data_IF_130363369425
#
_entry.id   IF_130363369425
#
_cell.length_a   1.000
_cell.length_b   1.000
_cell.length_c   1.000
_cell.angle_alpha   90.00
_cell.angle_beta   90.00
_cell.angle_gamma   90.00
#
_symmetry.space_group_name_H-M   'P 1'
#
loop_
_entity.id
_entity.type
_entity.pdbx_description
1 polymer ?
#
# COMPACT_ATOMS: atom_id res chain seq x y z
N UNK A 1 7.88 -29.15 -62.74
CA UNK A 1 8.12 -27.73 -62.40
C UNK A 1 6.95 -27.66 -61.05
N UNK A 2 7.80 -27.91 -60.16
CA UNK A 2 6.16 -27.81 -58.81
C UNK A 2 7.11 -26.56 -58.18
N UNK A 3 6.13 -25.12 -58.01
CA UNK A 3 6.71 -23.87 -57.68
C UNK A 3 6.35 -24.38 -56.07
N UNK A 4 7.32 -23.94 -55.37
CA UNK A 4 6.83 -23.73 -53.53
C UNK A 4 7.35 -22.81 -53.33
N UNK A 5 5.74 -22.79 -53.10
CA UNK A 5 5.66 -20.94 -51.52
C UNK A 5 5.53 -21.18 -50.67
N UNK A 6 6.95 -20.72 -49.99
CA UNK A 6 7.12 -20.69 -48.68
C UNK A 6 6.35 -19.10 -48.61
N UNK A 7 5.03 -19.08 -47.73
CA UNK A 7 4.76 -18.12 -46.84
C UNK A 7 5.35 -17.71 -45.50
N UNK A 8 5.99 -16.54 -45.61
CA UNK A 8 6.64 -15.73 -44.62
C UNK A 8 6.06 -15.49 -43.51
N UNK A 9 5.12 -15.68 -42.16
CA UNK A 9 4.47 -15.16 -41.24
C UNK A 9 5.16 -14.22 -40.55
N UNK A 10 4.88 -13.57 -40.86
CA UNK A 10 5.58 -12.46 -39.87
C UNK A 10 4.92 -11.72 -38.37
N UNK A 11 5.25 -13.06 -37.21
CA UNK A 11 4.43 -12.62 -35.96
C UNK A 11 5.24 -11.50 -35.40
N UNK A 12 4.57 -10.33 -35.25
CA UNK A 12 4.76 -9.21 -34.50
C UNK A 12 4.77 -9.87 -32.92
N UNK A 13 6.04 -9.49 -32.14
CA UNK A 13 5.94 -9.75 -30.83
C UNK A 13 5.57 -8.09 -30.08
N UNK A 14 4.50 -8.20 -29.86
CA UNK A 14 4.14 -6.38 -29.01
C UNK A 14 4.77 -6.45 -27.70
N UNK A 15 6.14 -6.22 -27.68
CA UNK A 15 6.64 -5.54 -26.46
C UNK A 15 5.96 -5.13 -25.42
N UNK A 16 4.87 -5.32 -24.50
CA UNK A 16 4.14 -4.36 -23.48
C UNK A 16 5.31 -3.94 -23.11
N UNK A 17 5.71 -2.34 -23.46
CA UNK A 17 6.56 -1.13 -22.75
C UNK A 17 5.88 -1.37 -21.09
N UNK A 18 6.41 -1.69 -20.47
CA UNK A 18 6.16 -1.80 -19.07
C UNK A 18 5.63 -0.13 -18.70
N UNK A 19 4.27 0.23 -18.81
CA UNK A 19 3.87 0.92 -18.67
C UNK A 19 4.13 1.45 -16.80
N UNK A 20 5.17 2.57 -16.67
CA UNK A 20 5.27 3.27 -15.28
C UNK A 20 4.78 3.17 -14.45
N UNK A 21 5.19 2.13 -13.56
CA UNK A 21 3.77 2.32 -12.25
C UNK A 21 3.85 3.08 -11.10
N UNK A 22 3.20 4.65 -12.17
CA UNK A 22 3.42 5.80 -10.94
C UNK A 22 2.27 6.29 -10.11
N UNK A 23 2.51 6.04 -9.21
CA UNK A 23 0.92 6.48 -7.90
C UNK A 23 1.11 8.08 -7.84
N UNK A 24 0.45 8.75 -7.94
CA UNK A 24 -0.09 10.16 -7.61
C UNK A 24 -1.12 10.12 -6.43
N UNK A 25 -0.77 11.34 -5.91
CA UNK A 25 -2.26 11.68 -4.79
C UNK A 25 -1.81 13.18 -5.13
N UNK A 26 -3.65 13.54 -5.18
CA UNK A 26 -3.74 15.19 -5.88
C UNK A 26 -4.50 15.82 -4.76
N UNK A 27 -5.69 15.08 -4.09
CA UNK A 27 -6.56 15.13 -3.26
C UNK A 27 -7.72 13.47 -3.09
N UNK A 28 -8.57 13.93 -2.28
CA UNK A 28 -9.28 12.66 -1.36
C UNK A 28 -10.29 12.37 -2.87
N UNK A 29 -10.67 13.21 -3.69
CA UNK A 29 -11.39 12.48 -5.00
C UNK A 29 -9.99 12.11 -5.98
N UNK A 30 -9.06 12.39 -5.75
CA UNK A 30 -7.69 12.38 -7.07
C UNK A 30 -6.82 11.58 -7.03
N UNK A 31 -6.55 10.32 -6.33
CA UNK A 31 -5.06 9.73 -5.77
C UNK A 31 -5.16 8.12 -6.45
N UNK A 32 -4.35 7.58 -6.44
CA UNK A 32 -4.06 6.56 -6.77
C UNK A 32 -3.43 5.20 -5.59
N UNK A 33 -3.68 4.13 -5.60
CA UNK A 33 -2.93 3.40 -4.89
C UNK A 33 -3.00 1.72 -6.01
N UNK A 34 -1.98 0.80 -5.17
CA UNK A 34 -1.90 -0.50 -5.83
C UNK A 34 -2.25 -1.17 -4.95
N UNK A 35 -3.08 -2.18 -5.82
CA UNK A 35 -4.11 -3.54 -5.89
C UNK A 35 -2.85 -4.69 -6.93
N UNK A 36 -3.62 -5.80 -6.76
CA UNK A 36 -3.62 -6.87 -7.43
C UNK A 36 -4.25 -6.76 -8.51
N UNK A 37 -3.49 -7.17 -9.79
CA UNK A 37 -3.99 -7.18 -11.12
C UNK A 37 -5.64 -7.78 -11.45
N UNK A 38 -6.43 -7.10 -12.17
CA UNK A 38 -7.55 -6.93 -12.48
C UNK A 38 -7.44 -8.82 -12.44
N UNK A 39 -9.19 -9.51 -12.47
CA UNK A 39 -9.87 -10.92 -13.22
C UNK A 39 -8.98 -12.20 -12.47
N UNK A 40 -8.77 -11.89 -11.08
CA UNK A 40 -8.54 -12.82 -9.94
C UNK A 40 -9.59 -12.90 -8.88
N UNK A 41 -10.17 -13.49 -8.05
CA UNK A 41 -10.88 -13.69 -6.86
C UNK A 41 -9.69 -14.09 -5.92
N UNK A 42 -10.64 -13.42 -4.57
CA UNK A 42 -10.30 -14.06 -3.90
C UNK A 42 -8.58 -14.11 -3.30
N UNK A 43 -8.08 -13.05 -3.78
CA UNK A 43 -6.18 -12.56 -3.91
C UNK A 43 -6.16 -12.39 -2.09
N UNK A 44 -4.68 -12.55 -1.54
CA UNK A 44 -4.22 -12.14 -0.92
C UNK A 44 -3.42 -10.89 -1.16
N UNK A 45 -3.06 -9.72 -0.51
CA UNK A 45 -2.41 -8.75 -1.09
C UNK A 45 -0.84 -9.07 -0.99
N UNK A 46 -0.43 -10.21 0.22
CA UNK A 46 0.82 -10.14 0.52
C UNK A 46 1.66 -11.07 -0.86
N UNK A 47 0.52 -12.25 -1.54
CA UNK A 47 0.85 -12.65 -2.65
C UNK A 47 0.69 -12.41 -3.80
N UNK A 48 1.00 -10.71 -4.27
CA UNK A 48 0.81 -9.80 -5.07
C UNK A 48 2.06 -8.61 -5.24
N UNK A 49 2.57 -8.41 -4.04
CA UNK A 49 3.40 -7.70 -4.11
C UNK A 49 4.10 -7.41 -4.81
N UNK A 50 4.91 -8.37 -5.89
CA UNK A 50 6.01 -7.95 -6.63
C UNK A 50 5.23 -7.80 -8.16
N UNK A 51 4.25 -7.82 -7.94
CA UNK A 51 3.37 -7.51 -9.46
C UNK A 51 2.11 -6.28 -9.56
N UNK A 52 2.07 -6.18 -8.71
CA UNK A 52 0.85 -5.24 -7.92
C UNK A 52 0.78 -4.22 -9.07
N UNK A 53 -0.57 -3.67 -9.26
CA UNK A 53 -0.66 -2.65 -10.46
C UNK A 53 -0.76 -1.44 -9.66
N UNK A 54 -0.67 0.16 -10.21
CA UNK A 54 -0.81 1.37 -10.09
C UNK A 54 -2.54 1.50 -10.87
N UNK A 55 -3.88 2.01 -9.49
CA UNK A 55 -4.91 2.07 -9.95
C UNK A 55 -5.49 3.44 -9.49
N UNK A 56 -6.06 4.41 -10.26
CA UNK A 56 -6.67 5.89 -9.39
C UNK A 56 -8.28 5.54 -9.97
N UNK A 57 -8.47 6.72 -9.01
CA UNK A 57 -9.82 7.46 -8.78
C UNK A 57 -9.28 9.08 -9.40
N UNK A 58 -10.37 9.56 -10.12
CA UNK A 58 -10.18 10.82 -10.62
C UNK A 58 -9.37 10.88 -11.62
N UNK A 59 -8.77 12.04 -11.40
CA UNK A 59 -7.74 12.95 -12.71
C UNK A 59 -6.56 12.93 -11.75
N UNK A 60 -5.66 12.12 -12.16
CA UNK A 60 -4.14 12.01 -12.01
C UNK A 60 -3.18 11.99 -12.85
N UNK A 61 -2.60 13.15 -13.75
CA UNK A 61 -1.84 13.45 -14.53
C UNK A 61 -0.72 12.73 -14.57
N UNK A 62 0.12 12.55 -13.55
CA UNK A 62 1.46 12.60 -13.12
C UNK A 62 1.49 10.25 -13.04
N UNK A 63 0.19 9.82 -12.98
CA UNK A 63 0.19 8.49 -12.82
C UNK A 63 -0.05 7.54 -14.55
N UNK A 64 1.05 8.19 -15.14
CA UNK A 64 0.91 7.53 -16.28
C UNK A 64 1.26 5.99 -16.62
N UNK A 65 -0.22 5.44 -17.24
CA UNK A 65 0.19 4.09 -17.82
C UNK A 65 -0.89 3.40 -16.22
N UNK A 66 -1.43 4.28 -14.87
CA UNK A 66 -2.41 3.69 -14.02
C UNK A 66 -3.80 3.37 -14.83
N UNK A 67 -4.10 2.06 -13.88
CA UNK A 67 -5.48 1.57 -14.35
C UNK A 67 -6.76 2.49 -13.75
N UNK A 68 -7.64 2.28 -13.96
CA UNK A 68 -8.80 2.58 -13.02
C UNK A 68 -9.27 1.46 -11.56
N UNK A 69 -9.34 2.42 -10.49
CA UNK A 69 -9.86 1.72 -9.84
C UNK A 69 -11.24 1.82 -9.53
N UNK A 70 -11.92 -0.01 -9.47
CA UNK A 70 -13.34 0.21 -9.26
C UNK A 70 -14.01 0.60 -8.61
N UNK A 71 -15.44 0.88 -9.21
CA UNK A 71 -16.55 1.75 -8.73
C UNK A 71 -17.34 0.96 -7.17
N UNK A 72 -17.09 2.00 -6.36
CA UNK A 72 -17.36 1.33 -5.28
C UNK A 72 -16.40 0.94 -4.41
N UNK A 73 -14.97 0.46 -4.67
CA UNK A 73 -14.24 0.11 -4.09
C UNK A 73 -13.55 0.71 -3.03
N UNK A 74 -13.74 2.20 -2.97
CA UNK A 74 -13.16 3.20 -1.91
C UNK A 74 -14.63 3.47 -1.04
N UNK A 75 -14.61 3.74 0.21
CA UNK A 75 -15.79 4.15 0.60
C UNK A 75 -15.29 4.98 1.32
N UNK A 76 -14.02 5.50 1.71
CA UNK A 76 -14.02 6.62 2.34
C UNK A 76 -12.66 7.37 2.09
N UNK A 77 -12.10 8.64 1.96
CA UNK A 77 -10.72 8.81 1.69
C UNK A 77 -10.60 10.56 2.27
N UNK A 78 -9.60 10.09 3.58
CA UNK A 78 -9.14 11.52 4.41
C UNK A 78 -7.90 12.01 3.50
N UNK A 79 -7.40 13.08 2.96
CA UNK A 79 -6.41 13.66 2.55
C UNK A 79 -5.80 14.42 3.58
N UNK A 80 -4.67 14.29 3.55
CA UNK A 80 -3.28 15.10 3.86
C UNK A 80 -2.55 15.58 3.51
N UNK A 81 -2.16 16.19 3.04
CA UNK A 81 -0.55 16.94 2.96
C UNK A 81 0.21 18.01 3.58
N UNK A 82 1.67 17.76 3.82
CA UNK A 82 2.55 18.16 4.20
C UNK A 82 3.55 19.02 3.44
N UNK A 83 4.56 19.17 4.27
CA UNK A 83 5.92 19.83 3.35
C UNK A 83 6.37 18.37 3.66
N UNK A 84 6.10 17.43 4.32
CA UNK A 84 7.15 15.88 4.46
C UNK A 84 6.81 14.86 3.96
N UNK A 85 5.13 14.60 3.48
CA UNK A 85 4.50 13.73 2.99
C UNK A 85 2.81 14.18 2.59
N UNK A 86 2.46 13.50 1.78
CA UNK A 86 0.94 13.73 0.98
C UNK A 86 0.68 12.18 1.12
N UNK A 87 -0.99 12.03 2.01
CA UNK A 87 -1.74 10.69 1.86
C UNK A 87 -3.16 10.85 1.99
N UNK A 88 -3.50 9.33 1.65
CA UNK A 88 -4.61 9.00 1.71
C UNK A 88 -4.83 7.94 3.10
N UNK A 89 -5.67 8.07 3.87
CA UNK A 89 -6.00 7.03 4.89
C UNK A 89 -7.78 6.87 4.15
N UNK A 90 -8.35 5.78 4.73
CA UNK A 90 -10.07 5.44 4.58
C UNK A 90 -10.31 3.94 4.72
N UNK A 91 -11.66 3.26 4.04
CA UNK A 91 -11.93 2.87 4.05
C UNK A 91 -12.52 2.20 2.23
N UNK A 92 -12.42 0.63 2.43
CA UNK A 92 -12.59 -0.21 1.12
C UNK A 92 -13.91 -0.96 1.25
N UNK A 93 -13.90 -1.05 0.41
CA UNK A 93 -14.88 -2.69 0.09
C UNK A 93 -14.03 -3.49 -0.71
N UNK A 94 -13.70 -4.67 -0.29
CA UNK A 94 -12.58 -5.65 -0.46
C UNK A 94 -13.47 -6.38 -1.84
N UNK A 95 -14.56 -6.88 -1.82
CA UNK A 95 -15.62 -7.64 -2.98
C UNK A 95 -15.32 -6.78 -4.20
N UNK A 96 -14.96 -5.63 -4.52
CA UNK A 96 -15.13 -5.00 -5.49
C UNK A 96 -13.71 -5.14 -6.04
N UNK A 97 -12.57 -5.28 -5.42
CA UNK A 97 -11.33 -5.35 -6.78
C UNK A 97 -11.25 -7.02 -6.40
N UNK A 98 -11.86 -8.12 -6.04
CA UNK A 98 -11.55 -9.68 -5.86
C UNK A 98 -10.70 -9.72 -5.03
N UNK A 99 -10.76 -9.11 -3.91
CA UNK A 99 -9.27 -9.43 -2.38
C UNK A 99 -10.31 -10.26 -1.70
N UNK A 100 -9.39 -11.28 -1.35
CA UNK A 100 -9.90 -11.97 0.01
C UNK A 100 -10.15 -11.41 1.36
N UNK A 101 -11.37 -11.13 1.75
CA UNK A 101 -12.14 -10.65 2.81
C UNK A 101 -11.78 -11.15 3.94
N UNK A 102 -10.86 -12.11 3.80
CA UNK A 102 -10.13 -12.70 5.61
C UNK A 102 -8.71 -12.27 5.46
N UNK A 103 -8.31 -11.65 4.33
CA UNK A 103 -6.69 -11.20 4.33
C UNK A 103 -6.60 -9.92 5.05
N UNK A 104 -5.69 -9.89 6.14
CA UNK A 104 -5.03 -9.44 7.27
C UNK A 104 -4.24 -8.26 6.69
N UNK A 105 -3.95 -8.67 5.19
CA UNK A 105 -3.58 -7.46 4.16
C UNK A 105 -1.99 -8.16 3.69
N UNK A 106 -1.62 -6.20 3.73
CA UNK A 106 -0.10 -6.41 2.88
C UNK A 106 0.53 -4.90 2.63
N UNK A 107 1.82 -5.12 2.21
CA UNK A 107 2.46 -4.02 1.95
C UNK A 107 2.95 -3.49 0.73
N UNK A 108 2.88 -2.42 -0.16
CA UNK A 108 3.74 -2.71 -1.65
C UNK A 108 4.13 -1.04 -0.68
N UNK A 109 5.41 -0.97 -1.72
CA UNK A 109 6.61 0.27 -1.40
C UNK A 109 7.58 0.22 -2.67
N UNK A 110 8.49 0.87 -2.74
CA UNK A 110 9.44 0.96 -3.68
C UNK A 110 10.41 -0.06 -3.97
N UNK A 111 10.42 -1.07 -3.12
CA UNK A 111 11.11 -2.63 -3.60
C UNK A 111 9.89 -3.37 -4.30
N UNK A 112 9.03 -3.37 -3.59
CA UNK A 112 7.84 -4.21 -4.66
C UNK A 112 6.65 -3.61 -5.17
N UNK A 113 5.37 -3.64 -6.03
CA UNK A 113 6.35 -4.24 -7.46
C UNK A 113 7.27 -3.51 -7.66
N UNK A 114 8.09 -3.66 -8.28
CA UNK A 114 9.18 -3.23 -9.60
C UNK A 114 9.23 -1.92 -10.35
N UNK A 115 10.02 -1.10 -10.09
CA UNK A 115 9.65 0.10 -10.82
C UNK A 115 8.67 1.02 -10.54
N UNK A 116 8.14 1.20 -9.43
CA UNK A 116 6.96 1.62 -8.91
C UNK A 116 7.49 2.90 -7.81
N UNK A 117 6.60 3.94 -8.09
CA UNK A 117 6.92 4.67 -7.88
C UNK A 117 5.70 6.06 -7.49
N UNK A 118 6.10 7.28 -6.49
CA UNK A 118 5.35 7.75 -6.14
C UNK A 118 5.54 9.43 -6.87
N UNK A 119 4.67 10.14 -7.56
CA UNK A 119 4.94 10.91 -8.35
C UNK A 119 5.39 12.38 -7.55
N UNK A 120 6.68 12.78 -7.30
CA UNK A 120 7.12 13.90 -6.78
C UNK A 120 8.01 13.68 -5.42
N UNK A 121 7.75 12.25 -5.08
CA UNK A 121 8.54 12.14 -3.49
C UNK A 121 9.57 10.42 -4.03
N UNK A 122 10.06 10.46 -2.78
CA UNK A 122 11.61 9.22 -2.94
C UNK A 122 10.72 8.00 -2.94
N UNK A 123 10.05 8.23 -1.79
CA UNK A 123 9.00 6.95 -1.11
C UNK A 123 7.72 7.05 -1.12
N UNK A 124 7.38 5.76 -1.37
CA UNK A 124 5.70 5.30 -0.83
C UNK A 124 5.76 3.73 -0.31
N UNK A 125 4.86 4.20 1.14
CA UNK A 125 4.02 2.84 1.52
C UNK A 125 2.60 2.34 1.19
N UNK A 126 1.78 1.39 0.46
CA UNK A 126 0.38 1.81 0.37
C UNK A 126 0.27 0.01 1.08
N UNK A 127 -0.64 0.35 1.84
CA UNK A 127 -1.12 -0.68 2.36
C UNK A 127 -2.58 -1.41 2.40
N UNK A 128 -3.33 -2.59 2.23
CA UNK A 128 -4.74 -2.52 1.64
C UNK A 128 -4.77 -3.48 2.91
N UNK A 129 -5.92 -3.60 3.31
CA UNK A 129 -6.42 -4.73 5.10
C UNK A 129 -7.92 -4.96 4.65
N UNK A 130 -8.27 -5.94 4.24
CA UNK A 130 -9.59 -6.39 3.54
C UNK A 130 -10.00 -6.50 4.72
N UNK A 131 -9.51 -7.31 5.61
CA UNK A 131 -9.89 -7.83 6.79
C UNK A 131 -10.58 -6.97 7.82
N UNK A 132 -10.31 -5.82 7.90
CA UNK A 132 -10.13 -4.66 8.66
C UNK A 132 -11.09 -3.83 7.72
N UNK A 133 -10.94 -3.89 6.28
CA UNK A 133 -11.71 -2.87 5.83
C UNK A 133 -10.94 -1.37 5.08
N UNK A 134 -9.71 -1.60 5.71
CA UNK A 134 -8.59 -0.26 5.47
C UNK A 134 -7.71 -0.41 4.80
N UNK A 135 -7.53 0.95 4.32
CA UNK A 135 -6.67 1.33 3.21
C UNK A 135 -5.53 2.70 3.66
N UNK A 136 -4.67 2.79 3.10
CA UNK A 136 -3.58 3.68 3.36
C UNK A 136 -2.47 4.04 2.25
N UNK A 137 -2.22 5.00 1.56
CA UNK A 137 -1.23 5.57 0.89
C UNK A 137 -0.52 7.10 1.54
N UNK A 138 0.78 6.74 1.57
CA UNK A 138 1.66 7.81 2.05
C UNK A 138 2.80 7.86 1.11
N UNK A 139 2.84 9.27 0.22
CA UNK A 139 4.33 9.70 -0.43
C UNK A 139 4.73 10.49 0.12
N UNK A 140 6.19 9.94 0.61
CA UNK A 140 7.11 11.16 1.45
C UNK A 140 8.61 11.08 0.72
N UNK A 141 9.33 11.80 1.68
CA UNK A 141 10.97 11.80 1.09
C UNK A 141 12.33 11.10 2.25
N UNK A 142 11.32 10.32 3.34
CA UNK A 142 12.25 9.85 4.19
C UNK A 142 11.64 8.31 4.72
N UNK A 143 12.35 7.64 5.26
CA UNK A 143 11.77 6.23 5.79
C UNK A 143 11.26 5.99 7.21
N UNK A 144 11.08 7.59 7.57
CA UNK A 144 10.47 7.45 8.97
C UNK A 144 8.93 7.48 8.75
N UNK A 145 8.70 8.52 7.82
CA UNK A 145 7.22 9.40 7.24
C UNK A 145 6.98 8.15 6.49
N UNK A 146 7.64 6.83 5.20
CA UNK A 146 7.34 5.91 4.57
C UNK A 146 7.64 4.31 5.32
N UNK A 147 7.51 4.53 6.45
CA UNK A 147 8.14 3.28 7.27
C UNK A 147 7.78 1.85 6.63
N UNK A 148 8.81 0.75 6.13
CA UNK A 148 8.61 -0.24 5.56
C UNK A 148 9.03 -1.18 6.63
N UNK A 149 9.83 -0.98 7.75
CA UNK A 149 10.08 -2.17 8.32
C UNK A 149 9.15 -2.42 9.49
N UNK A 150 7.55 -2.22 9.67
CA UNK A 150 6.44 -2.48 10.81
C UNK A 150 5.31 -2.74 9.73
N UNK A 151 5.41 -3.37 8.07
CA UNK A 151 4.40 -3.98 7.46
C UNK A 151 2.99 -4.30 8.32
N UNK A 152 3.31 -5.39 9.15
CA UNK A 152 2.62 -6.59 9.94
C UNK A 152 1.93 -5.48 11.09
N UNK A 153 2.27 -4.40 11.43
CA UNK A 153 1.40 -3.25 12.14
C UNK A 153 0.07 -2.76 11.40
N UNK A 154 0.28 -2.82 10.61
CA UNK A 154 -1.07 -2.30 9.77
C UNK A 154 -1.35 -0.72 9.69
N UNK A 155 -2.13 -1.01 8.59
CA UNK A 155 -2.10 1.11 8.08
C UNK A 155 -2.22 2.13 9.52
N UNK A 156 -3.46 1.93 10.12
CA UNK A 156 -3.02 3.14 11.53
C UNK A 156 -2.04 3.35 12.39
N UNK A 157 -0.98 2.22 12.26
CA UNK A 157 0.39 2.19 12.73
C UNK A 157 1.56 2.88 11.63
N UNK A 158 0.99 2.19 10.44
CA UNK A 158 1.98 2.69 9.65
C UNK A 158 1.92 4.07 9.05
N UNK A 159 0.97 4.40 9.02
CA UNK A 159 0.16 5.39 7.71
C UNK A 159 -0.53 6.30 9.07
N UNK A 160 -0.45 7.07 10.45
CA UNK A 160 -1.41 7.37 11.54
C UNK A 160 -2.21 8.69 10.60
N UNK A 161 -3.62 8.52 10.65
CA UNK A 161 -4.79 9.08 9.50
C UNK A 161 -6.11 9.15 10.37
N UNK A 162 -7.14 9.30 9.74
CA UNK A 162 -8.34 9.37 9.74
C UNK A 162 -9.09 8.07 9.09
N UNK A 163 -9.78 7.03 9.56
CA UNK A 163 -10.29 5.93 9.06
C UNK A 163 -11.49 5.97 9.02
N UNK A 164 -12.09 6.98 9.84
CA UNK A 164 -13.58 6.68 9.88
C UNK A 164 -14.15 6.63 8.25
N UNK A 165 -15.77 6.22 8.21
CA UNK A 165 -16.40 5.96 6.95
C UNK A 165 -17.42 5.12 7.41
N UNK A 166 -18.21 5.13 6.58
CA UNK A 166 -19.70 3.93 6.68
C UNK A 166 -19.50 2.60 6.61
N UNK A 167 -18.27 2.04 6.12
CA UNK A 167 -18.15 0.10 6.50
C UNK A 167 -18.33 -0.32 5.24
N UNK A 168 -18.47 -1.44 5.07
CA UNK A 168 -18.77 -2.38 3.71
C UNK A 168 -20.27 -2.35 3.92
N UNK A 169 -20.89 -1.89 2.95
CA UNK A 169 -22.71 -1.83 2.91
C UNK A 169 -23.16 -3.58 3.40
N UNK A 170 -24.20 -2.95 4.36
CA UNK A 170 -24.63 -4.87 4.48
C UNK A 170 -25.16 -5.79 3.49
N UNK A 171 -25.29 -5.23 2.33
CA UNK A 171 -25.53 -5.60 1.27
C UNK A 171 -24.50 -6.70 0.59
N UNK A 172 -22.98 -6.34 0.50
CA UNK A 172 -21.92 -7.17 0.73
C UNK A 172 -21.85 -7.96 2.06
N UNK A 173 -22.31 -7.73 2.81
CA UNK A 173 -22.75 -8.79 4.11
C UNK A 173 -23.67 -9.78 3.58
N UNK A 174 -23.47 -10.81 2.59
CA UNK A 174 -24.35 -11.89 2.68
C UNK A 174 -24.22 -13.20 3.15
N UNK A 175 -24.00 -12.92 4.28
CA UNK A 175 -24.87 -14.18 4.68
C UNK A 175 -24.53 -15.75 5.13
N UNK A 176 -23.19 -15.94 6.31
CA UNK A 176 -23.12 -16.74 7.05
C UNK A 176 -24.78 -17.07 7.81
N UNK A 177 -25.85 -17.78 7.31
CA UNK A 177 -26.46 -18.37 8.06
C UNK A 177 -26.34 -19.26 8.75
N UNK A 178 -25.87 -18.92 10.09
CA UNK A 178 -25.85 -19.91 10.99
C UNK A 178 -26.92 -20.54 11.40
N UNK A 179 -27.33 -21.81 11.03
CA UNK A 179 -28.38 -22.87 10.81
C UNK A 179 -28.93 -22.99 12.64
N UNK A 180 -29.69 -22.03 13.21
CA UNK A 180 -30.05 -22.28 14.85
C UNK A 180 -30.87 -23.74 14.54
N UNK A 181 -29.98 -24.82 15.19
CA UNK A 181 -30.90 -26.28 15.46
C UNK A 181 -31.08 -26.00 17.28
N UNK A 182 -32.16 -25.24 17.31
CA UNK A 182 -32.68 -25.71 18.95
C UNK A 182 -31.94 -27.07 19.10
N UNK A 183 -31.96 -27.20 20.55
CA UNK A 183 -32.17 -28.42 21.56
C UNK A 183 -32.06 -28.09 23.08
N UNK A 184 -33.33 -27.81 23.39
CA UNK A 184 -33.90 -28.01 24.31
C UNK A 184 -33.20 -28.79 25.73
N UNK A 185 -33.92 -28.02 27.27
CA UNK A 185 -34.24 -29.22 28.22
C UNK A 185 -32.94 -29.37 29.03
N UNK A 186 -32.56 -29.49 30.53
CA UNK A 186 -33.37 -28.63 31.46
C UNK A 186 -32.70 -29.25 32.87
N UNK A 187 -32.97 -28.26 33.29
CA UNK A 187 -32.72 -28.13 35.06
C UNK A 187 -31.49 -28.24 36.02
N UNK A 188 -31.14 -27.75 36.84
CA UNK A 188 -31.85 -26.77 38.20
C UNK A 188 -31.10 -25.99 38.98
N UNK A 189 -31.41 -25.45 40.23
CA UNK A 189 -30.60 -24.20 40.69
C UNK A 189 -29.70 -24.62 41.88
N UNK A 190 -29.03 -23.96 42.45
CA UNK A 190 -28.10 -23.89 43.69
C UNK A 190 -27.60 -22.26 43.89
N UNK A 191 -27.98 -22.20 45.08
CA UNK A 191 -28.46 -20.89 45.48
C UNK A 191 -26.79 -20.93 46.85
N UNK A 192 -26.74 -19.60 47.39
CA UNK A 192 -26.00 -18.99 48.43
C UNK A 192 -23.95 -19.66 48.29
N UNK A 193 -23.03 -18.69 49.06
CA UNK A 193 -23.47 -17.28 49.52
C UNK A 193 -22.12 -16.76 49.86
N UNK A 194 -21.93 -15.54 50.08
CA UNK A 194 -21.05 -14.95 50.31
C UNK A 194 -19.75 -15.14 51.43
N UNK A 195 -18.48 -14.94 51.59
CA UNK A 195 -17.89 -14.53 52.95
C UNK A 195 -16.76 -13.96 52.26
N UNK A 196 -16.34 -12.67 52.93
CA UNK A 196 -15.16 -11.80 53.17
C UNK A 196 -14.19 -12.58 53.80
N UNK A 197 -12.93 -11.71 53.88
CA UNK A 197 -11.81 -11.45 54.36
C UNK A 197 -10.73 -12.20 54.14
N UNK A 198 -9.29 -11.65 54.22
CA UNK A 198 -8.29 -10.66 54.70
C UNK A 198 -7.24 -11.07 54.56
N UNK A 199 -6.55 -10.12 54.80
CA UNK A 199 -5.22 -9.29 55.10
C UNK A 199 -3.81 -10.16 54.73
N UNK A 200 -2.96 -9.61 54.62
CA UNK A 200 -1.26 -9.56 55.14
C UNK A 200 -0.53 -9.98 53.61
N UNK A 201 0.51 -9.09 52.99
CA UNK A 201 1.58 -8.62 53.30
C UNK A 201 2.75 -9.09 53.73
N UNK A 202 3.47 -9.39 52.51
CA UNK A 202 4.71 -9.65 53.24
C UNK A 202 6.04 -9.01 51.94
N UNK A 203 7.21 -7.86 52.81
CA UNK A 203 7.76 -6.96 51.57
C UNK A 203 9.02 -7.94 51.53
N UNK A 204 9.22 -7.52 50.11
CA UNK A 204 10.68 -8.16 49.96
C UNK A 204 11.33 -7.13 49.11
N UNK A 205 12.52 -6.61 49.94
CA UNK A 205 13.26 -5.04 49.88
C UNK A 205 14.54 -5.96 49.68
N UNK A 206 15.05 -5.75 48.44
CA UNK A 206 16.72 -6.02 47.77
C UNK A 206 16.79 -5.47 46.54
N UNK A 207 17.42 -4.12 46.34
CA UNK A 207 18.37 -3.46 46.47
C UNK A 207 19.70 -4.00 45.49
N UNK A 208 19.89 -4.02 44.28
CA UNK A 208 21.39 -3.83 44.04
C UNK A 208 21.61 -2.75 43.15
N UNK A 209 22.42 -2.08 43.70
CA UNK A 209 23.60 -0.93 43.05
C UNK A 209 24.31 -1.38 41.86
N UNK A 210 24.60 -1.00 40.98
CA UNK A 210 26.15 -0.74 40.78
C UNK A 210 26.20 0.07 39.41
N UNK A 211 26.72 1.16 39.76
CA UNK A 211 27.46 2.45 38.66
C UNK A 211 28.40 1.59 38.27
N UNK A 212 29.25 1.39 36.70
CA UNK A 212 30.31 2.16 36.44
C UNK A 212 30.68 2.97 34.94
N UNK A 213 31.09 3.46 35.41
CA UNK A 213 31.52 5.02 34.55
C UNK A 213 32.56 3.93 33.07
N UNK A 214 32.39 5.08 32.33
CA UNK A 214 33.37 5.64 31.44
C UNK A 214 34.71 4.78 30.71
N UNK A 215 35.62 4.15 29.66
CA UNK A 215 36.71 5.55 29.29
C UNK A 215 36.19 6.15 27.70
N UNK A 216 36.18 7.53 27.70
CA UNK A 216 36.86 8.12 27.11
C UNK A 216 37.70 7.54 26.24
N UNK A 217 37.72 8.15 24.77
CA UNK A 217 38.95 7.69 23.37
C UNK A 217 38.83 8.20 22.52
N UNK A 218 39.59 9.22 22.13
CA UNK A 218 39.52 10.84 21.12
C UNK A 218 40.06 9.72 19.86
N UNK A 219 39.52 9.96 18.75
CA UNK A 219 40.43 9.99 17.70
C UNK A 219 40.22 10.89 16.45
N UNK A 220 41.15 12.00 16.69
CA UNK A 220 41.46 12.22 15.06
C UNK A 220 40.04 12.78 14.09
N UNK A 221 40.45 14.14 14.03
CA UNK A 221 39.75 14.80 12.66
C UNK A 221 41.19 14.82 11.61
N UNK A 222 40.25 14.07 10.01
CA UNK A 222 41.26 14.97 9.64
C UNK A 222 40.29 15.14 8.52
N UNK A 223 40.86 16.61 8.02
CA UNK A 223 39.94 17.46 6.92
C UNK A 223 40.75 17.14 5.93
N UNK A 224 39.74 17.08 4.30
CA UNK A 224 40.13 17.14 3.33
C UNK A 224 39.49 18.25 2.21
N UNK A 225 39.61 19.09 2.05
CA UNK A 225 39.27 20.09 1.18
C UNK A 225 38.97 19.63 -0.22
N UNK A 226 37.70 19.37 -0.89
CA UNK A 226 37.95 18.86 -2.16
C UNK A 226 36.32 19.44 -2.72
N UNK A 227 36.44 20.76 -3.46
CA UNK A 227 35.52 21.38 -4.07
C UNK A 227 35.59 21.07 -5.60
N UNK A 228 35.22 20.53 -6.28
CA UNK A 228 35.01 20.19 -7.51
C UNK A 228 33.26 20.45 -7.92
N UNK A 229 33.13 21.81 -8.68
CA UNK A 229 32.63 21.37 -9.88
C UNK A 229 31.36 21.20 -9.76
N UNK A 230 30.12 21.99 -9.32
CA UNK A 230 28.72 22.27 -10.21
C UNK A 230 29.12 21.93 -11.91
N UNK A 231 28.18 21.24 -12.19
CA UNK A 231 27.82 20.68 -14.08
C UNK A 231 26.26 20.45 -13.61
N UNK A 232 25.98 21.98 -14.21
CA UNK A 232 24.34 21.67 -15.07
C UNK A 232 24.31 20.72 -15.67
N UNK A 233 23.31 20.06 -16.02
CA UNK A 233 22.69 19.74 -16.98
C UNK A 233 22.06 19.85 -18.45
N UNK A 234 22.50 20.84 -19.05
CA UNK A 234 21.84 21.16 -20.19
C UNK A 234 21.00 20.52 -21.15
N UNK A 235 19.95 21.39 -20.95
CA UNK A 235 18.57 21.10 -21.70
C UNK A 235 18.65 20.18 -23.57
N UNK A 236 18.53 19.34 -23.74
CA UNK A 236 18.32 18.64 -24.66
C UNK A 236 17.03 18.94 -25.44
N UNK A 237 17.09 19.81 -25.61
CA UNK A 237 15.72 19.98 -26.74
C UNK A 237 15.55 18.94 -27.83
N UNK A 238 14.68 18.00 -27.94
CA UNK A 238 14.62 17.05 -28.69
C UNK A 238 13.66 17.07 -29.48
N UNK A 239 13.79 17.98 -31.02
CA UNK A 239 12.43 17.99 -31.93
C UNK A 239 12.41 16.99 -31.91
N UNK A 240 10.80 16.46 -31.62
CA UNK A 240 10.35 15.41 -32.29
C UNK A 240 9.91 15.80 -33.89
N UNK A 241 10.87 15.29 -34.79
CA UNK A 241 10.52 15.33 -36.27
C UNK A 241 9.13 14.68 -36.64
N UNK A 242 7.61 15.56 -37.04
CA UNK A 242 6.62 14.52 -36.70
C UNK A 242 6.63 14.40 -38.63
N UNK A 243 7.04 13.50 -39.16
CA UNK A 243 6.72 12.92 -40.33
C UNK A 243 5.39 12.57 -40.83
N UNK A 244 4.96 13.50 -41.12
CA UNK A 244 3.46 13.78 -42.30
C UNK A 244 3.72 13.00 -43.28
N UNK A 245 2.74 11.38 -43.36
CA UNK A 245 2.84 10.58 -44.58
C UNK A 245 1.10 11.19 -45.30
N UNK A 246 1.59 11.89 -46.27
CA UNK A 246 0.26 12.10 -46.78
C UNK A 246 0.17 11.00 -48.08
N UNK A 247 -1.09 10.65 -47.74
CA UNK A 247 -1.54 9.79 -48.51
C UNK A 247 -2.20 10.14 -49.98
N UNK A 248 -1.77 10.36 -50.77
CA UNK A 248 -2.28 10.35 -52.16
C UNK A 248 -3.09 9.36 -52.66
N UNK A 249 -4.37 9.66 -53.04
CA UNK A 249 -4.95 9.11 -53.87
C UNK A 249 -4.98 9.20 -55.44
N UNK A 250 -4.43 7.50 -55.82
CA UNK A 250 -4.89 7.69 -57.34
C UNK A 250 -5.41 5.81 -57.37
#
# INVERSE_FOLDING_TARGET
>A
MRLSTTVAAFVAMAAAASAQQIAQIVDSSNFCILLPPVGSADVNIADTETYATVRCVGKTPEATGAGVLPDGFILSAHYVSTSAYVQITGQIDPSKAGLNVTDDGGQYDIKAPDGSSCAGWQYYVNLIEPSGNDYCIRCCNDTVNCNRGISQAGCARVVPGDYSGPGVPAAAATTSTTSASSSAASTTPVKAAATASSKAATTHTAEHSSASALPTDAVSAQSESGAVGMIKPALASVAVIAAACAFNLF
#
